data_IF_278916098543
#
_entry.id   IF_278916098543
#
_cell.length_a   1.000
_cell.length_b   1.000
_cell.length_c   1.000
_cell.angle_alpha   90.00
_cell.angle_beta   90.00
_cell.angle_gamma   90.00
#
_symmetry.space_group_name_H-M   'P 1'
#
loop_
_entity.id
_entity.type
_entity.pdbx_description
1 polymer ?
#
# COMPACT_ATOMS: atom_id res chain seq x y z
N UNK A 1 35.04 -38.31 28.61
CA UNK A 1 36.02 -37.67 28.36
C UNK A 1 36.28 -36.50 27.16
N UNK A 2 36.39 -37.09 26.15
CA UNK A 2 36.20 -36.10 24.89
C UNK A 2 34.87 -36.24 24.72
N UNK A 3 33.62 -36.18 25.32
CA UNK A 3 32.39 -35.69 24.85
C UNK A 3 32.21 -34.24 25.48
N UNK A 4 32.64 -33.52 26.09
CA UNK A 4 32.68 -32.49 26.47
C UNK A 4 33.50 -31.39 25.89
N UNK A 5 34.27 -31.73 25.05
CA UNK A 5 35.12 -30.86 24.16
C UNK A 5 33.95 -30.82 22.64
N UNK A 6 33.47 -31.47 22.72
CA UNK A 6 32.41 -31.56 21.37
C UNK A 6 30.90 -31.09 21.97
N UNK A 7 30.74 -30.31 23.07
CA UNK A 7 29.55 -29.88 23.33
C UNK A 7 30.26 -28.19 23.67
N UNK A 8 31.54 -28.20 23.25
CA UNK A 8 31.81 -26.75 23.55
C UNK A 8 31.62 -26.09 21.38
N UNK A 9 31.89 -27.27 20.96
CA UNK A 9 32.07 -26.36 19.54
C UNK A 9 31.00 -26.32 19.10
N UNK A 10 29.73 -27.24 19.59
CA UNK A 10 28.44 -26.83 18.94
C UNK A 10 28.05 -25.54 19.55
N UNK A 11 28.10 -24.87 20.95
CA UNK A 11 27.93 -23.91 21.64
C UNK A 11 28.65 -22.53 20.43
N UNK A 12 29.68 -23.06 20.22
CA UNK A 12 30.58 -21.62 19.69
C UNK A 12 29.72 -21.29 18.10
N UNK A 13 29.36 -22.64 17.46
CA UNK A 13 29.04 -22.57 16.47
C UNK A 13 27.44 -21.77 16.27
N UNK A 14 26.81 -21.98 17.41
CA UNK A 14 25.37 -21.68 17.94
C UNK A 14 25.34 -19.77 17.55
N UNK A 15 26.54 -19.38 18.51
CA UNK A 15 26.89 -18.04 18.89
C UNK A 15 26.93 -17.69 17.37
N UNK A 16 27.75 -17.91 16.81
CA UNK A 16 27.98 -16.78 15.24
C UNK A 16 27.23 -16.72 14.67
N UNK A 17 26.25 -17.95 14.54
CA UNK A 17 24.96 -18.06 13.44
C UNK A 17 24.12 -17.15 13.87
N UNK A 18 23.78 -16.85 15.28
CA UNK A 18 23.29 -15.59 15.36
C UNK A 18 24.05 -14.37 15.56
N UNK A 19 24.88 -13.89 15.88
CA UNK A 19 25.69 -12.78 15.18
C UNK A 19 25.15 -12.33 13.93
N UNK A 20 25.39 -13.39 12.67
CA UNK A 20 25.05 -13.05 11.62
C UNK A 20 23.73 -12.63 11.09
N UNK A 21 22.54 -13.33 12.17
CA UNK A 21 21.75 -12.82 11.83
C UNK A 21 21.31 -11.63 12.78
N UNK A 22 21.37 -11.05 13.49
CA UNK A 22 21.30 -9.84 14.06
C UNK A 22 21.51 -8.56 13.40
N UNK A 23 22.85 -9.30 12.81
CA UNK A 23 23.12 -7.82 11.63
C UNK A 23 22.40 -7.68 10.62
N UNK A 24 22.19 -9.10 10.01
CA UNK A 24 20.95 -9.06 8.83
C UNK A 24 19.76 -8.18 8.88
N UNK A 25 19.32 -8.37 10.07
CA UNK A 25 17.79 -7.68 10.03
C UNK A 25 18.00 -6.31 10.81
N UNK A 26 19.30 -5.88 11.28
CA UNK A 26 19.27 -4.31 11.17
C UNK A 26 19.47 -3.71 9.79
N UNK A 27 20.17 -4.18 8.85
CA UNK A 27 20.25 -3.52 7.69
C UNK A 27 18.82 -3.73 6.91
N UNK A 28 17.91 -4.40 6.99
CA UNK A 28 16.44 -4.89 6.56
C UNK A 28 15.35 -3.42 6.97
N UNK A 29 15.60 -3.05 8.80
CA UNK A 29 15.06 -1.98 9.54
C UNK A 29 15.07 -1.03 8.14
N UNK A 30 16.11 -0.50 7.70
CA UNK A 30 16.17 1.30 7.20
C UNK A 30 15.27 1.03 6.07
N UNK A 31 15.67 0.00 5.00
CA UNK A 31 14.56 0.52 3.62
C UNK A 31 12.95 -0.16 4.04
N UNK A 32 12.85 -0.54 4.81
CA UNK A 32 11.45 -0.10 5.52
C UNK A 32 10.60 0.92 4.61
N UNK A 33 11.52 2.02 5.95
CA UNK A 33 11.21 3.63 5.47
C UNK A 33 10.46 3.43 4.20
N UNK A 34 11.65 3.48 3.48
CA UNK A 34 11.40 3.87 2.30
C UNK A 34 10.14 3.43 1.59
N UNK A 35 9.54 2.66 1.86
CA UNK A 35 8.55 2.07 1.35
C UNK A 35 7.40 2.55 1.05
N UNK A 36 7.21 3.23 2.36
CA UNK A 36 6.39 4.85 2.52
C UNK A 36 6.28 5.85 1.47
N UNK A 37 7.33 5.89 0.98
CA UNK A 37 7.51 6.48 -0.21
C UNK A 37 6.73 6.19 -1.30
N UNK A 38 5.10 6.40 -1.46
CA UNK A 38 4.00 5.67 -1.59
C UNK A 38 4.44 5.84 -3.22
N UNK A 39 4.54 4.41 -4.02
CA UNK A 39 4.94 4.33 -5.45
C UNK A 39 3.77 5.05 -6.13
N UNK A 40 3.77 5.46 -6.70
CA UNK A 40 2.45 5.43 -7.57
C UNK A 40 2.18 5.17 -9.14
N UNK A 41 1.29 4.59 -9.64
CA UNK A 41 1.01 3.80 -10.96
C UNK A 41 0.41 5.17 -11.64
N UNK A 42 0.52 4.90 -12.80
CA UNK A 42 -0.38 5.49 -14.33
C UNK A 42 -1.32 5.20 -14.79
N UNK A 43 -2.34 4.99 -15.07
CA UNK A 43 -2.79 4.23 -15.99
C UNK A 43 -2.53 4.43 -17.39
N UNK A 44 -2.99 3.17 -18.09
CA UNK A 44 -2.35 3.56 -19.50
C UNK A 44 -3.85 4.44 -20.18
N UNK A 45 -4.23 5.55 -19.60
CA UNK A 45 -5.35 6.52 -20.05
C UNK A 45 -4.61 8.21 -19.96
N UNK A 46 -5.30 8.71 -20.91
CA UNK A 46 -4.44 10.52 -20.55
C UNK A 46 -5.96 10.96 -19.23
N UNK A 47 -5.21 11.20 -18.59
CA UNK A 47 -5.97 11.71 -17.17
C UNK A 47 -6.20 13.31 -17.15
N UNK A 48 -7.76 13.87 -17.22
CA UNK A 48 -7.89 15.04 -17.13
C UNK A 48 -6.61 16.09 -16.12
N UNK A 49 -7.01 17.26 -16.68
CA UNK A 49 -5.95 18.00 -16.41
C UNK A 49 -6.73 18.63 -14.65
N UNK A 50 -5.35 18.67 -13.92
CA UNK A 50 -5.68 18.41 -11.86
C UNK A 50 -5.78 17.43 -11.71
N UNK A 51 -5.73 16.01 -12.19
CA UNK A 51 -5.25 15.20 -11.92
C UNK A 51 -3.99 14.83 -11.29
N UNK A 52 -3.89 14.05 -10.28
CA UNK A 52 -2.60 13.45 -10.10
C UNK A 52 -1.77 12.58 -10.71
N UNK A 53 -0.29 13.06 -10.54
CA UNK A 53 0.45 12.02 -11.90
C UNK A 53 0.30 10.54 -12.28
N UNK A 54 0.03 10.48 -10.45
CA UNK A 54 -0.54 8.78 -10.52
C UNK A 54 -0.90 8.52 -9.17
N UNK A 55 -1.51 6.84 -8.96
CA UNK A 55 -2.19 6.85 -7.83
C UNK A 55 -1.62 5.47 -7.30
N UNK A 56 -1.98 5.62 -6.20
CA UNK A 56 -1.19 4.29 -4.91
C UNK A 56 -2.04 2.93 -5.84
N UNK A 57 -3.28 3.18 -6.23
CA UNK A 57 -3.69 2.46 -7.21
C UNK A 57 -5.04 2.38 -7.99
N UNK A 58 -5.35 1.64 -9.33
CA UNK A 58 -6.78 2.29 -9.69
C UNK A 58 -7.21 0.56 -10.04
N UNK A 59 -8.40 0.90 -10.43
CA UNK A 59 -8.84 -0.46 -10.96
C UNK A 59 -10.67 -0.15 -11.27
N UNK A 60 -11.35 -1.01 -11.46
CA UNK A 60 -13.24 -0.95 -11.28
C UNK A 60 -13.21 -1.04 -9.97
N UNK A 61 -14.66 -0.49 -9.49
CA UNK A 61 -15.28 -0.55 -8.41
C UNK A 61 -16.16 -1.93 -8.83
N UNK A 62 -15.81 -2.57 -7.77
CA UNK A 62 -16.76 -3.67 -7.81
C UNK A 62 -18.09 -3.87 -6.76
N UNK A 63 -17.82 -3.16 -5.61
CA UNK A 63 -18.30 -2.47 -4.21
C UNK A 63 -18.20 -1.44 -3.99
N UNK A 64 -18.81 -0.63 -3.38
CA UNK A 64 -18.98 0.62 -2.82
C UNK A 64 -20.26 0.99 -1.59
N UNK A 65 -19.41 1.01 -0.02
CA UNK A 65 -20.26 1.52 0.46
C UNK A 65 -19.76 2.60 1.51
N UNK A 66 -20.30 2.63 2.67
CA UNK A 66 -20.04 3.98 3.19
C UNK A 66 -18.48 3.73 4.26
N UNK A 67 -18.33 2.91 4.19
CA UNK A 67 -17.04 2.16 4.95
C UNK A 67 -15.70 1.97 4.29
N UNK A 68 -16.44 1.56 2.99
CA UNK A 68 -15.26 1.54 2.14
C UNK A 68 -15.76 0.89 0.69
N UNK A 69 -14.42 0.55 0.26
CA UNK A 69 -14.61 0.38 -1.47
C UNK A 69 -13.88 -1.10 -1.69
N UNK A 70 -14.69 -1.89 -2.76
CA UNK A 70 -13.99 -2.79 -3.47
C UNK A 70 -13.74 -1.99 -4.80
N UNK A 71 -11.96 -2.43 -5.07
CA UNK A 71 -11.29 -2.43 -6.25
C UNK A 71 -10.77 -3.18 -6.23
N UNK A 72 -10.76 -4.36 -7.77
CA UNK A 72 -10.15 -5.00 -8.07
C UNK A 72 -10.35 -5.62 -7.08
N UNK A 73 -11.53 -6.80 -6.27
CA UNK A 73 -11.13 -7.31 -5.28
C UNK A 73 -10.74 -7.47 -4.37
N UNK A 74 -10.18 -6.14 -3.79
CA UNK A 74 -9.55 -6.10 -2.36
C UNK A 74 -10.45 -4.80 -2.02
N UNK A 75 -10.85 -5.09 -0.55
CA UNK A 75 -11.53 -4.00 -0.01
C UNK A 75 -10.85 -3.13 0.68
N UNK A 76 -10.83 -1.72 0.80
CA UNK A 76 -9.85 -0.84 0.93
C UNK A 76 -10.83 0.52 1.68
N UNK A 77 -10.30 0.94 2.79
CA UNK A 77 -11.39 1.38 3.77
C UNK A 77 -10.97 2.96 3.24
N UNK A 78 -12.35 3.76 3.56
CA UNK A 78 -12.09 5.02 3.14
C UNK A 78 -11.87 5.96 4.57
N UNK A 79 -11.15 6.84 4.57
CA UNK A 79 -11.05 7.88 5.25
C UNK A 79 -12.04 9.01 5.54
N UNK A 80 -12.46 9.17 7.15
CA UNK A 80 -13.31 10.20 7.15
C UNK A 80 -13.40 11.17 6.25
N UNK A 81 -12.48 11.74 5.69
CA UNK A 81 -12.38 12.75 5.14
C UNK A 81 -12.27 12.57 3.86
N UNK A 82 -12.78 11.28 3.22
CA UNK A 82 -12.25 11.37 1.72
C UNK A 82 -12.51 12.14 0.85
N UNK A 83 -11.95 12.83 -0.51
CA UNK A 83 -12.40 14.09 -1.29
C UNK A 83 -12.51 12.63 -2.72
N UNK A 84 -13.56 13.38 -3.37
CA UNK A 84 -13.95 12.84 -4.64
C UNK A 84 -13.56 13.62 -5.56
N UNK A 85 -13.35 13.58 -6.66
CA UNK A 85 -13.11 14.26 -8.45
C UNK A 85 -13.60 13.39 -9.15
N UNK A 86 -13.88 13.96 -10.09
CA UNK A 86 -14.66 13.61 -11.55
C UNK A 86 -13.87 14.41 -12.08
N UNK A 87 -14.04 14.24 -13.78
CA UNK A 87 -13.23 15.02 -14.49
C UNK A 87 -14.69 16.16 -14.84
N UNK A 88 -15.53 15.97 -14.65
CA UNK A 88 -16.61 17.04 -14.56
C UNK A 88 -17.09 18.22 -13.69
N UNK A 89 -16.19 17.65 -11.98
CA UNK A 89 -16.49 17.97 -11.26
C UNK A 89 -15.37 17.81 -10.02
N UNK A 90 -14.57 18.59 -9.82
CA UNK A 90 -13.10 18.45 -9.03
C UNK A 90 -13.93 18.07 -7.37
N UNK A 91 -15.08 18.36 -7.27
CA UNK A 91 -15.83 18.69 -5.51
C UNK A 91 -17.03 17.27 -5.89
N UNK A 92 -16.82 16.43 -6.17
CA UNK A 92 -17.91 15.65 -6.22
C UNK A 92 -17.99 14.57 -4.73
N UNK A 93 -18.98 14.04 -5.12
CA UNK A 93 -19.42 13.17 -3.62
C UNK A 93 -19.33 11.38 -4.18
N UNK A 94 -19.46 10.90 -3.28
CA UNK A 94 -19.12 9.60 -3.20
C UNK A 94 -20.19 8.99 -3.63
N UNK A 95 -21.61 9.50 -3.96
CA UNK A 95 -22.36 9.50 -4.65
C UNK A 95 -22.46 8.90 -5.94
N UNK A 96 -21.90 9.91 -6.54
CA UNK A 96 -21.25 10.15 -7.90
C UNK A 96 -20.89 9.06 -8.45
N UNK A 97 -20.25 7.95 -7.88
CA UNK A 97 -19.84 7.05 -8.38
C UNK A 97 -20.37 5.61 -8.57
N UNK A 98 -20.23 4.74 -9.40
CA UNK A 98 -20.79 3.75 -9.30
C UNK A 98 -20.00 2.17 -9.50
N UNK A 99 -20.60 0.93 -9.35
CA UNK A 99 -19.83 -0.18 -9.67
C UNK A 99 -19.34 -0.15 -11.48
N UNK A 100 -18.71 -0.28 -11.40
CA UNK A 100 -17.83 -0.63 -13.03
C UNK A 100 -17.15 0.45 -13.47
N UNK A 101 -16.84 1.45 -12.35
CA UNK A 101 -16.39 2.81 -13.36
C UNK A 101 -15.04 2.87 -12.46
N UNK A 102 -13.99 3.10 -13.93
CA UNK A 102 -12.82 2.86 -13.06
C UNK A 102 -12.57 4.24 -12.45
N UNK A 103 -11.76 3.87 -11.08
CA UNK A 103 -11.21 4.92 -10.37
C UNK A 103 -9.65 4.84 -10.10
N UNK A 104 -9.21 5.55 -9.75
CA UNK A 104 -7.84 5.87 -9.30
C UNK A 104 -8.01 6.52 -7.80
N UNK A 105 -6.67 6.39 -6.64
CA UNK A 105 -7.12 6.49 -5.39
C UNK A 105 -5.85 6.67 -4.87
N UNK A 106 -5.25 7.63 -4.05
CA UNK A 106 -4.37 8.06 -3.04
C UNK A 106 -4.88 7.18 -2.08
N UNK A 107 -3.97 6.76 -1.04
CA UNK A 107 -4.11 6.86 0.43
C UNK A 107 -2.61 6.90 1.10
N UNK A 108 -3.25 7.01 2.48
CA UNK A 108 -2.70 7.52 3.64
C UNK A 108 -1.74 6.35 4.58
N UNK A 109 -1.08 6.81 5.13
CA UNK A 109 -0.13 5.91 5.44
C UNK A 109 -0.84 4.67 6.61
N UNK A 110 -1.54 4.97 6.79
CA UNK A 110 -3.17 3.80 7.62
C UNK A 110 -3.62 3.11 6.69
N UNK A 111 -3.55 3.03 5.16
CA UNK A 111 -4.03 2.41 4.47
C UNK A 111 -5.40 2.84 4.07
N UNK A 112 -5.92 3.84 4.38
CA UNK A 112 -7.39 4.45 4.10
C UNK A 112 -7.09 5.52 2.83
N UNK A 113 -8.27 5.44 2.06
CA UNK A 113 -7.96 6.32 0.73
C UNK A 113 -8.46 7.90 1.20
N UNK A 114 -7.84 8.47 0.61
CA UNK A 114 -7.88 10.04 1.31
C UNK A 114 -8.58 10.79 0.19
N UNK A 115 -8.39 10.28 -1.03
CA UNK A 115 -9.07 10.62 -2.54
C UNK A 115 -9.21 9.63 -3.27
N UNK A 116 -10.44 10.02 -3.99
CA UNK A 116 -10.92 8.99 -5.28
C UNK A 116 -11.07 9.73 -6.38
N UNK A 117 -10.68 8.89 -7.38
CA UNK A 117 -10.91 10.03 -8.60
C UNK A 117 -11.24 9.38 -9.65
N UNK A 118 -12.27 9.34 -10.34
CA UNK A 118 -13.03 8.68 -11.34
C UNK A 118 -12.07 8.96 -12.98
N UNK A 119 -11.95 7.89 -13.58
CA UNK A 119 -11.29 7.86 -14.35
C UNK A 119 -11.84 7.82 -15.69
N UNK A 120 -13.12 6.73 -15.70
CA UNK A 120 -14.09 6.63 -16.72
C UNK A 120 -15.29 6.09 -16.24
#
# INVERSE_FOLDING_TARGET
>A
MSKHRIVSFKTLRHMMVCTGLALFLASIGVPGDLSYAQQRYKPEVLLPLGYPDGFHGFGPIDALNEDGIVIGDIFIKLSPFVTCHTPTNMNSYLADFNTGDLVGYLKNPGGEITSLWLIR
#
